data_IF_513451078852
#
_entry.id   IF_513451078852
#
_cell.length_a   1.000
_cell.length_b   1.000
_cell.length_c   1.000
_cell.angle_alpha   90.00
_cell.angle_beta   90.00
_cell.angle_gamma   90.00
#
_symmetry.space_group_name_H-M   'P 1'
#
loop_
_entity.id
_entity.type
_entity.pdbx_description
1 polymer ?
#
# COMPACT_ATOMS: atom_id res chain seq x y z
N UNK A 1 -3.94 -10.90 43.76
CA UNK A 1 -2.75 -10.43 42.51
C UNK A 1 -3.45 -9.15 42.01
N UNK A 2 -5.05 -9.37 41.91
CA UNK A 2 -5.70 -7.81 41.04
C UNK A 2 -5.79 -7.20 42.34
N UNK A 3 -6.44 -7.58 43.17
CA UNK A 3 -6.36 -6.78 45.00
C UNK A 3 -5.27 -5.70 45.18
N UNK A 4 -4.17 -6.27 44.99
CA UNK A 4 -3.13 -5.39 45.22
C UNK A 4 -2.89 -4.58 44.32
N UNK A 5 -3.14 -5.18 42.84
CA UNK A 5 -3.26 -3.88 42.40
C UNK A 5 -3.85 -2.60 42.08
N UNK A 6 -5.24 -3.07 42.65
CA UNK A 6 -5.91 -1.56 42.76
C UNK A 6 -5.61 -0.94 44.30
N UNK A 7 -4.94 -1.60 45.11
CA UNK A 7 -4.54 -0.79 46.24
C UNK A 7 -2.98 -0.07 46.17
N UNK A 8 -2.49 -0.56 45.04
CA UNK A 8 -1.20 0.40 44.72
C UNK A 8 -1.01 1.82 44.43
N UNK A 9 -2.18 2.55 43.94
CA UNK A 9 -2.07 4.06 43.50
C UNK A 9 -2.67 4.59 45.04
N UNK A 10 -3.45 3.99 45.70
CA UNK A 10 -4.21 4.57 46.73
C UNK A 10 -2.66 4.63 47.72
N UNK A 11 -1.79 3.47 48.33
CA UNK A 11 -0.43 3.25 49.21
C UNK A 11 0.23 4.48 48.64
N UNK A 12 0.52 4.57 47.18
CA UNK A 12 2.03 5.59 46.71
C UNK A 12 1.11 7.04 46.78
N UNK A 13 -0.15 7.00 46.90
CA UNK A 13 -0.74 8.80 47.33
C UNK A 13 -1.35 8.82 49.03
N UNK A 14 -0.85 7.55 49.70
CA UNK A 14 -1.25 7.62 51.03
C UNK A 14 0.50 7.94 52.28
N UNK A 15 1.56 7.18 51.24
CA UNK A 15 2.60 7.17 51.70
C UNK A 15 3.36 8.86 52.18
N UNK A 16 2.86 9.75 51.21
CA UNK A 16 3.59 10.76 51.57
C UNK A 16 2.73 11.74 52.34
N UNK A 17 1.49 11.69 52.38
CA UNK A 17 0.32 12.40 53.19
C UNK A 17 0.37 11.96 54.69
N UNK A 18 0.72 10.88 55.27
CA UNK A 18 0.57 10.62 56.69
C UNK A 18 1.87 9.58 56.91
N UNK A 19 2.68 9.92 57.57
CA UNK A 19 3.93 8.85 58.23
C UNK A 19 3.94 8.67 59.01
N UNK A 20 2.94 8.92 60.36
CA UNK A 20 2.90 8.47 61.48
C UNK A 20 2.07 7.29 62.09
N UNK A 21 1.38 7.42 60.50
CA UNK A 21 0.40 6.34 60.96
C UNK A 21 0.78 4.56 61.01
N UNK A 22 1.42 4.37 62.20
CA UNK A 22 2.16 2.78 61.42
C UNK A 22 0.80 1.76 61.52
N UNK A 23 0.78 1.33 60.29
CA UNK A 23 0.11 0.01 59.92
C UNK A 23 -1.05 0.53 58.68
N UNK A 24 -0.96 2.04 58.63
CA UNK A 24 -2.18 2.34 57.26
C UNK A 24 -1.48 2.07 55.81
N UNK A 25 -0.48 1.79 55.40
CA UNK A 25 -0.09 0.85 54.17
C UNK A 25 -0.70 -0.61 54.28
N UNK A 26 -0.44 -1.53 55.22
CA UNK A 26 -1.09 -2.80 55.78
C UNK A 26 -2.11 -3.00 55.75
N UNK A 27 -2.59 -2.09 56.30
CA UNK A 27 -4.41 -2.43 56.26
C UNK A 27 -4.97 -1.49 54.57
N UNK A 28 -4.40 -0.65 53.89
CA UNK A 28 -4.97 -0.57 52.81
C UNK A 28 -4.62 -1.68 51.91
N UNK A 29 -3.60 -2.59 52.18
CA UNK A 29 -3.40 -3.94 51.44
C UNK A 29 -4.03 -4.54 51.91
N UNK A 30 -4.55 -4.77 53.10
CA UNK A 30 -5.41 -5.80 53.59
C UNK A 30 -6.71 -5.73 53.03
N UNK A 31 -7.63 -4.26 53.03
CA UNK A 31 -8.41 -3.83 52.58
C UNK A 31 -8.60 -4.00 51.21
N UNK A 32 -7.82 -4.18 50.48
CA UNK A 32 -7.29 -4.05 48.59
C UNK A 32 -7.67 -5.54 48.55
N UNK A 33 -7.28 -6.22 49.02
CA UNK A 33 -7.10 -7.46 48.75
C UNK A 33 -8.51 -8.03 49.20
N UNK A 34 -8.96 -7.94 50.47
CA UNK A 34 -10.87 -8.24 50.57
C UNK A 34 -11.19 -7.88 49.72
N UNK A 35 -11.34 -6.56 49.63
CA UNK A 35 -12.54 -6.16 48.50
C UNK A 35 -11.90 -6.56 46.86
N UNK A 36 -10.67 -6.66 46.61
CA UNK A 36 -10.66 -7.84 45.11
C UNK A 36 -11.03 -8.74 45.10
N UNK A 37 -11.19 -9.22 46.25
CA UNK A 37 -11.51 -10.84 46.44
C UNK A 37 -12.52 -11.03 46.16
N UNK A 38 -13.74 -10.01 46.89
CA UNK A 38 -15.13 -9.94 47.22
C UNK A 38 -15.64 -9.34 45.84
N UNK A 39 -14.82 -8.95 44.87
CA UNK A 39 -15.48 -8.28 43.51
C UNK A 39 -14.96 -9.59 42.52
N UNK A 40 -13.78 -10.49 42.98
CA UNK A 40 -13.73 -11.49 41.55
C UNK A 40 -14.76 -12.70 42.33
N UNK A 41 -15.26 -12.86 43.45
CA UNK A 41 -15.80 -14.07 43.89
C UNK A 41 -16.91 -13.84 43.89
N UNK A 42 -17.59 -12.49 43.78
CA UNK A 42 -19.31 -11.83 43.84
C UNK A 42 -19.55 -12.21 42.09
N UNK A 43 -21.05 -12.19 41.82
CA UNK A 43 -21.28 -12.01 40.28
C UNK A 43 -21.43 -11.14 39.91
N UNK A 44 -22.29 -9.91 40.40
CA UNK A 44 -22.20 -8.42 40.14
C UNK A 44 -19.84 -7.95 40.00
N UNK A 45 -19.35 -8.26 40.84
CA UNK A 45 -17.93 -7.93 40.79
C UNK A 45 -17.43 -8.22 39.51
N UNK A 46 -17.43 -10.01 39.25
CA UNK A 46 -16.99 -10.26 37.62
C UNK A 46 -17.44 -9.49 36.46
N UNK A 47 -18.97 -9.74 36.49
CA UNK A 47 -19.76 -9.11 35.19
C UNK A 47 -19.21 -7.51 35.25
N UNK A 48 -18.61 -6.83 36.48
CA UNK A 48 -17.94 -5.14 36.25
C UNK A 48 -16.52 -5.52 35.77
N UNK A 49 -15.97 -6.71 36.66
CA UNK A 49 -14.46 -6.43 35.81
C UNK A 49 -14.45 -6.98 34.35
N UNK A 50 -15.06 -7.86 34.29
CA UNK A 50 -15.39 -8.08 32.49
C UNK A 50 -15.79 -6.92 31.78
N UNK A 51 -16.60 -6.22 32.24
CA UNK A 51 -17.00 -5.10 31.57
C UNK A 51 -16.31 -3.91 31.36
N UNK A 52 -15.37 -3.66 32.39
CA UNK A 52 -14.25 -2.83 32.62
C UNK A 52 -13.21 -3.16 31.35
N UNK A 53 -12.71 -4.51 31.67
CA UNK A 53 -11.29 -5.17 31.04
C UNK A 53 -11.67 -4.73 29.17
N UNK A 54 -13.49 -5.21 28.97
CA UNK A 54 -13.75 -5.24 27.51
C UNK A 54 -13.74 -3.80 27.05
N UNK A 55 -13.97 -2.95 27.83
CA UNK A 55 -14.19 -1.50 27.88
C UNK A 55 -12.61 -0.69 27.50
N UNK A 56 -12.36 -1.15 28.31
CA UNK A 56 -10.24 -0.49 28.47
C UNK A 56 -10.03 -1.17 26.48
N UNK A 57 -9.94 -2.67 26.98
CA UNK A 57 -8.99 -3.52 25.69
C UNK A 57 -9.99 -2.44 24.13
N UNK A 58 -11.56 -2.24 24.20
CA UNK A 58 -11.77 -1.48 23.07
C UNK A 58 -11.46 -0.15 23.03
N UNK A 59 -11.29 1.02 24.06
CA UNK A 59 -10.88 1.98 23.94
C UNK A 59 -9.22 2.23 23.40
N UNK A 60 -8.23 1.09 24.16
CA UNK A 60 -7.06 0.89 23.80
C UNK A 60 -6.75 0.29 22.35
N UNK A 61 -7.47 -0.19 21.71
CA UNK A 61 -8.17 -0.45 20.26
C UNK A 61 -8.31 0.47 19.54
N UNK A 62 -9.07 1.04 19.91
CA UNK A 62 -9.72 2.12 19.40
C UNK A 62 -8.56 3.65 19.20
N UNK A 63 -8.46 3.86 20.30
CA UNK A 63 -7.24 4.63 20.54
C UNK A 63 -5.74 4.59 19.73
N UNK A 64 -5.38 3.45 19.77
CA UNK A 64 -4.60 2.38 19.49
C UNK A 64 -4.26 2.68 17.99
N UNK A 65 -5.10 2.24 17.01
CA UNK A 65 -5.49 2.24 15.54
C UNK A 65 -5.39 3.78 15.47
N UNK A 66 -6.27 4.54 15.35
CA UNK A 66 -6.93 6.13 15.06
C UNK A 66 -5.91 6.83 15.54
N UNK A 67 -5.48 7.53 16.95
CA UNK A 67 -4.23 7.62 17.48
C UNK A 67 -3.34 7.69 16.79
N UNK A 68 -2.44 6.82 16.53
CA UNK A 68 -1.14 6.07 16.16
C UNK A 68 -1.02 6.59 14.89
N UNK A 69 -1.84 5.99 13.74
CA UNK A 69 -2.03 6.08 12.12
C UNK A 69 -2.32 7.83 12.47
N UNK A 70 -3.24 8.58 13.45
CA UNK A 70 -3.15 9.79 12.76
C UNK A 70 -1.90 10.73 13.05
N UNK A 71 -1.36 10.62 14.18
CA UNK A 71 0.16 11.15 14.38
C UNK A 71 1.15 10.59 13.71
N UNK A 72 1.62 9.41 12.91
CA UNK A 72 2.15 9.02 11.69
C UNK A 72 1.95 9.98 10.85
N UNK A 73 0.78 10.04 9.77
CA UNK A 73 0.39 10.50 9.35
C UNK A 73 0.75 12.51 9.54
N UNK A 74 0.38 12.84 10.41
CA UNK A 74 0.75 14.43 11.04
C UNK A 74 1.87 14.87 11.03
N UNK A 75 2.89 13.69 10.97
CA UNK A 75 4.51 13.61 11.72
C UNK A 75 5.03 13.56 10.33
N UNK A 76 4.55 13.03 8.91
CA UNK A 76 5.15 13.10 8.09
C UNK A 76 4.55 14.41 7.43
N UNK A 77 3.50 14.52 7.53
CA UNK A 77 2.90 16.04 6.69
C UNK A 77 3.46 17.33 7.07
N UNK A 78 4.15 16.82 8.65
CA UNK A 78 4.70 18.16 9.00
C UNK A 78 6.24 18.37 8.19
N UNK A 79 6.75 17.00 8.32
CA UNK A 79 8.13 17.25 7.47
C UNK A 79 8.02 17.01 6.12
N UNK A 80 6.96 16.76 5.35
CA UNK A 80 6.71 17.38 4.01
C UNK A 80 6.88 18.58 4.13
N UNK A 81 5.98 19.42 4.70
CA UNK A 81 5.59 20.82 4.99
C UNK A 81 6.88 21.60 4.97
N UNK A 82 7.63 21.22 6.28
CA UNK A 82 9.19 21.89 6.12
C UNK A 82 10.21 21.80 5.00
N UNK A 83 10.22 20.34 4.75
CA UNK A 83 11.28 20.42 3.10
C UNK A 83 10.90 20.86 1.91
N UNK A 84 9.29 21.30 1.69
CA UNK A 84 9.23 22.31 1.06
C UNK A 84 8.75 23.55 1.06
N UNK A 85 9.19 24.04 2.68
CA UNK A 85 9.66 25.22 2.46
C UNK A 85 10.80 26.15 2.90
N UNK A 86 11.56 24.71 3.11
CA UNK A 86 12.88 24.66 2.63
C UNK A 86 13.31 24.72 1.39
N UNK A 87 12.82 24.20 0.70
CA UNK A 87 13.24 24.19 -1.19
C UNK A 87 12.46 25.37 -1.67
N UNK A 88 11.56 25.62 -1.30
CA UNK A 88 10.83 26.82 -1.62
C UNK A 88 11.30 28.36 -1.04
N UNK A 89 12.13 28.58 0.00
CA UNK A 89 12.71 29.25 0.52
C UNK A 89 14.24 29.59 -0.63
N UNK A 90 15.11 28.23 -0.88
CA UNK A 90 16.15 28.06 -1.67
C UNK A 90 15.59 28.74 -3.21
N UNK A 91 14.38 28.31 -3.78
CA UNK A 91 13.92 28.46 -5.18
C UNK A 91 13.57 29.95 -4.76
N UNK A 92 12.70 30.84 -3.93
CA UNK A 92 12.77 32.67 -3.99
C UNK A 92 14.56 33.00 -4.14
N UNK A 93 15.45 32.38 -3.70
CA UNK A 93 16.57 33.19 -3.38
C UNK A 93 17.13 33.10 -4.80
N UNK A 94 16.87 31.88 -5.00
CA UNK A 94 17.55 31.15 -7.06
C UNK A 94 17.05 31.94 -7.92
N UNK A 95 15.49 32.46 -7.67
CA UNK A 95 14.57 33.13 -8.56
C UNK A 95 14.97 34.83 -8.40
N UNK A 96 15.41 35.28 -7.21
CA UNK A 96 16.36 36.58 -7.17
C UNK A 96 17.66 36.71 -7.42
N UNK A 97 18.43 35.58 -7.51
CA UNK A 97 19.71 36.25 -8.08
C UNK A 97 19.99 35.67 -9.63
N UNK A 98 19.06 35.08 -10.08
CA UNK A 98 18.81 34.49 -11.22
C UNK A 98 18.69 35.78 -12.32
N UNK A 99 19.16 35.83 -13.31
CA UNK A 99 19.26 36.90 -14.21
C UNK A 99 17.87 36.82 -15.17
N UNK A 100 17.16 38.05 -15.23
CA UNK A 100 16.30 38.57 -15.61
C UNK A 100 15.64 39.11 -16.74
N UNK A 101 15.75 39.04 -18.48
CA UNK A 101 15.73 39.62 -19.62
C UNK A 101 15.14 41.00 -19.58
N UNK A 102 16.10 42.16 -18.80
CA UNK A 102 15.34 43.64 -19.44
C UNK A 102 16.27 44.77 -18.15
N UNK A 103 17.35 43.73 -17.37
CA UNK A 103 18.27 44.36 -16.45
C UNK A 103 19.27 44.76 -17.19
N UNK A 104 19.90 46.02 -15.99
CA UNK A 104 20.73 46.57 -16.42
C UNK A 104 22.75 45.94 -16.67
N UNK A 105 23.25 46.32 -17.18
CA UNK A 105 24.39 45.67 -17.41
C UNK A 105 25.26 45.27 -16.43
N UNK A 106 25.09 46.15 -15.07
CA UNK A 106 25.78 46.31 -14.26
C UNK A 106 24.94 44.74 -13.01
N UNK A 107 24.45 45.13 -13.12
CA UNK A 107 22.93 44.41 -12.59
C UNK A 107 23.71 42.74 -13.05
N UNK A 108 23.50 42.46 -14.39
CA UNK A 108 23.92 41.49 -15.00
C UNK A 108 25.25 40.97 -14.85
N UNK A 109 26.10 42.29 -15.01
CA UNK A 109 27.67 41.23 -14.31
C UNK A 109 27.36 40.81 -12.62
N UNK A 110 27.19 41.75 -11.82
CA UNK A 110 27.12 40.90 -10.29
C UNK A 110 26.01 39.80 -9.88
N UNK A 111 25.12 40.04 -10.83
CA UNK A 111 24.06 38.07 -10.69
C UNK A 111 25.05 37.28 -11.17
N UNK A 112 25.72 37.77 -12.12
CA UNK A 112 27.00 36.20 -13.15
C UNK A 112 27.92 35.94 -12.14
N UNK A 113 28.69 36.46 -11.20
CA UNK A 113 29.39 36.16 -10.16
C UNK A 113 28.57 35.42 -9.17
N UNK A 114 27.78 36.10 -8.44
CA UNK A 114 26.75 36.02 -7.13
C UNK A 114 25.62 34.54 -7.63
N UNK A 115 25.67 34.38 -8.67
CA UNK A 115 24.36 32.88 -8.92
C UNK A 115 25.92 31.57 -8.51
N UNK A 116 26.67 31.45 -9.65
CA UNK A 116 27.44 30.48 -9.23
C UNK A 116 28.08 29.96 -7.68
N UNK A 117 28.01 31.11 -6.80
CA UNK A 117 28.26 31.19 -5.64
C UNK A 117 27.10 30.54 -5.05
N UNK A 118 25.76 31.35 -5.13
CA UNK A 118 24.64 31.15 -4.75
C UNK A 118 24.13 29.63 -4.44
N UNK A 119 24.33 29.29 -5.81
CA UNK A 119 24.10 27.89 -6.21
C UNK A 119 25.08 26.60 -5.69
N UNK A 120 26.30 26.55 -5.70
CA UNK A 120 27.04 26.23 -4.33
C UNK A 120 26.51 26.21 -3.17
N UNK A 121 25.96 27.55 -2.36
CA UNK A 121 25.76 27.12 -1.17
C UNK A 121 23.78 26.59 -1.00
N UNK A 122 23.34 26.45 -2.10
CA UNK A 122 22.14 26.04 -2.39
C UNK A 122 22.11 24.77 -2.38
N UNK A 123 22.87 24.08 -3.30
CA UNK A 123 23.18 22.68 -3.12
C UNK A 123 23.75 22.06 -1.62
N UNK A 124 24.77 22.93 -0.94
CA UNK A 124 25.28 22.92 0.36
C UNK A 124 23.82 22.59 1.42
N UNK A 125 23.12 24.18 1.45
CA UNK A 125 22.38 23.92 2.23
C UNK A 125 20.97 22.32 1.81
N UNK A 126 20.92 22.02 0.68
CA UNK A 126 19.77 21.24 0.22
C UNK A 126 20.30 19.70 0.85
N UNK A 127 21.47 19.51 0.71
CA UNK A 127 22.50 17.94 0.88
C UNK A 127 22.05 17.97 2.68
N UNK A 128 22.73 19.19 3.29
CA UNK A 128 22.30 19.02 4.84
C UNK A 128 20.92 18.82 5.43
N UNK A 129 19.89 19.37 4.37
CA UNK A 129 19.11 19.21 5.06
C UNK A 129 18.50 18.07 4.51
N UNK A 130 18.62 17.78 3.43
CA UNK A 130 17.90 16.08 3.01
C UNK A 130 18.39 15.00 3.34
N UNK A 131 19.63 15.32 3.49
CA UNK A 131 20.57 13.80 3.76
C UNK A 131 21.15 14.08 5.11
N UNK A 132 21.54 14.95 5.84
CA UNK A 132 21.86 14.77 7.31
C UNK A 132 20.49 15.28 8.28
N UNK A 133 19.95 16.41 7.81
CA UNK A 133 18.75 17.38 9.11
C UNK A 133 17.74 16.26 9.21
N UNK A 134 17.07 16.11 8.08
CA UNK A 134 15.94 14.95 7.97
C UNK A 134 16.00 13.93 8.48
N UNK A 135 16.88 12.64 8.08
CA UNK A 135 16.52 11.74 8.68
C UNK A 135 17.25 11.72 10.18
N UNK A 136 17.74 12.12 10.75
CA UNK A 136 18.36 12.69 12.23
C UNK A 136 16.64 13.13 13.23
N UNK A 137 16.46 14.23 12.42
CA UNK A 137 14.76 14.85 13.34
C UNK A 137 13.92 14.35 13.04
N UNK A 138 13.61 13.54 11.78
CA UNK A 138 12.49 12.35 11.96
C UNK A 138 12.57 11.30 12.24
N UNK A 139 11.03 11.32 13.18
CA UNK A 139 11.46 10.01 13.74
C UNK A 139 11.06 8.74 13.04
N UNK A 140 10.77 8.84 12.19
CA UNK A 140 10.28 7.30 11.32
C UNK A 140 11.41 7.30 10.93
N UNK A 141 12.16 8.36 10.49
CA UNK A 141 13.66 7.76 9.62
C UNK A 141 14.60 7.72 10.13
N UNK A 142 14.67 8.51 12.11
CA UNK A 142 16.13 8.23 12.56
C UNK A 142 15.92 6.44 13.61
N UNK A 143 14.56 5.82 13.63
CA UNK A 143 14.57 4.67 14.32
C UNK A 143 14.81 3.41 13.13
N UNK A 144 15.23 2.53 13.14
CA UNK A 144 16.75 1.83 13.97
C UNK A 144 17.78 2.93 13.60
N UNK A 145 17.89 3.39 12.40
CA UNK A 145 18.93 3.11 11.08
C UNK A 145 20.24 4.22 11.85
N UNK A 146 19.76 5.12 12.06
CA UNK A 146 20.30 6.44 12.40
C UNK A 146 21.13 6.12 13.76
N UNK A 147 20.13 5.57 14.78
CA UNK A 147 20.47 5.27 16.21
C UNK A 147 21.89 4.36 16.30
N UNK A 148 21.54 3.54 15.67
CA UNK A 148 22.56 2.58 15.05
C UNK A 148 23.74 2.79 14.38
N UNK A 149 23.85 3.97 13.56
CA UNK A 149 24.85 4.63 13.01
C UNK A 149 25.66 5.64 14.49
N UNK A 150 25.15 6.42 15.00
CA UNK A 150 25.59 7.18 16.13
C UNK A 150 26.57 6.35 16.98
N UNK A 151 26.00 5.04 17.41
CA UNK A 151 26.64 4.06 18.34
C UNK A 151 27.55 3.46 17.81
N UNK A 152 27.75 3.13 16.07
CA UNK A 152 28.79 2.85 15.07
C UNK A 152 30.13 3.91 15.85
N UNK A 153 30.00 5.13 14.85
CA UNK A 153 30.41 6.44 14.86
C UNK A 153 30.94 6.54 16.34
N UNK A 154 30.87 6.38 17.21
CA UNK A 154 31.06 6.78 18.51
C UNK A 154 32.83 6.96 18.37
N UNK A 155 32.95 5.70 18.72
CA UNK A 155 34.58 4.97 18.44
C UNK A 155 35.72 5.73 17.51
N UNK A 156 35.11 6.27 16.53
CA UNK A 156 35.38 6.96 15.75
C UNK A 156 35.72 8.34 15.65
N UNK A 157 34.96 9.18 16.27
CA UNK A 157 34.47 10.60 16.07
C UNK A 157 36.00 11.57 16.62
N UNK A 158 37.31 10.96 17.23
CA UNK A 158 38.45 11.68 17.48
C UNK A 158 38.99 12.17 15.93
N UNK A 159 38.98 10.43 14.79
CA UNK A 159 39.58 10.51 14.20
C UNK A 159 39.36 11.26 13.14
N UNK A 160 37.38 11.17 12.65
CA UNK A 160 37.02 12.11 11.90
C UNK A 160 37.06 13.42 12.27
N UNK A 161 36.94 13.90 13.40
CA UNK A 161 37.09 15.51 13.84
C UNK A 161 38.47 15.83 13.13
N UNK A 162 39.34 15.03 13.44
CA UNK A 162 40.49 15.45 13.56
C UNK A 162 41.17 15.35 11.73
N UNK A 163 40.68 14.39 10.94
CA UNK A 163 40.84 14.39 9.34
C UNK A 163 40.19 15.57 9.38
N UNK A 164 38.90 15.66 9.31
CA UNK A 164 37.97 16.46 8.19
C UNK A 164 38.47 17.92 8.79
N UNK A 165 39.16 18.46 10.12
CA UNK A 165 39.61 20.06 10.52
C UNK A 165 41.36 19.82 9.46
N UNK A 166 42.05 18.98 9.34
CA UNK A 166 43.43 18.59 8.77
C UNK A 166 42.63 19.42 7.20
N UNK A 167 41.32 18.63 6.83
CA UNK A 167 41.03 19.04 5.42
C UNK A 167 40.58 20.53 5.10
N UNK A 168 40.05 21.16 6.14
CA UNK A 168 39.67 22.59 5.97
C UNK A 168 40.07 23.42 6.42
N UNK A 169 41.10 23.19 7.95
CA UNK A 169 42.17 24.19 8.23
C UNK A 169 43.08 24.96 7.45
N UNK A 170 43.62 24.35 6.08
CA UNK A 170 44.18 25.58 5.06
C UNK A 170 43.39 26.14 4.28
N UNK A 171 42.01 26.04 4.12
CA UNK A 171 40.80 26.69 3.55
C UNK A 171 40.11 27.56 4.40
N UNK A 172 40.24 27.18 5.13
CA UNK A 172 38.58 28.15 6.11
C UNK A 172 39.70 28.39 7.19
N UNK A 173 39.19 29.46 8.09
CA UNK A 173 39.39 30.08 9.26
C UNK A 173 39.06 28.80 10.08
N UNK A 174 39.67 29.07 10.99
CA UNK A 174 39.50 28.35 12.45
C UNK A 174 38.11 28.30 12.82
N UNK A 175 37.36 29.58 13.12
CA UNK A 175 36.25 30.17 13.48
C UNK A 175 35.19 29.26 12.78
N UNK A 176 35.36 29.54 11.74
CA UNK A 176 34.62 28.71 10.68
C UNK A 176 34.58 27.04 10.55
N UNK A 177 35.91 26.33 10.59
CA UNK A 177 35.90 25.25 10.12
C UNK A 177 35.72 23.91 11.92
N UNK A 178 36.20 24.66 12.52
CA UNK A 178 35.77 24.17 13.77
C UNK A 178 33.82 23.76 14.29
N UNK A 179 33.07 24.54 14.01
CA UNK A 179 32.06 24.69 13.92
C UNK A 179 30.90 24.16 12.72
N UNK A 180 31.34 24.14 11.85
CA UNK A 180 30.94 22.81 10.52
C UNK A 180 31.36 21.88 10.56
N UNK A 181 32.89 21.50 11.08
CA UNK A 181 33.32 19.89 11.86
C UNK A 181 32.41 19.18 12.07
N UNK A 182 31.98 19.89 13.87
CA UNK A 182 31.31 19.63 14.49
C UNK A 182 30.12 19.40 13.88
N UNK A 183 29.31 20.13 13.72
CA UNK A 183 27.67 20.35 13.01
C UNK A 183 28.09 18.88 11.97
N UNK A 184 28.74 18.83 10.98
CA UNK A 184 28.79 17.74 9.82
C UNK A 184 29.15 16.20 10.68
N UNK A 185 29.69 15.95 11.56
CA UNK A 185 30.34 14.85 12.24
C UNK A 185 28.82 14.21 13.02
N UNK A 186 28.44 15.84 13.72
CA UNK A 186 26.89 15.26 14.28
C UNK A 186 25.91 14.69 13.60
N UNK A 187 25.79 15.77 12.33
CA UNK A 187 24.72 15.16 11.39
C UNK A 187 25.06 13.63 10.69
N UNK A 188 26.26 13.60 10.34
CA UNK A 188 26.50 12.53 9.48
C UNK A 188 25.99 11.23 9.72
N UNK A 189 25.49 10.56 10.61
CA UNK A 189 24.69 9.63 10.99
C UNK A 189 23.07 9.57 10.13
N UNK A 190 22.77 11.04 10.09
CA UNK A 190 21.83 10.76 9.36
C UNK A 190 21.79 10.37 7.83
N UNK A 191 23.23 10.64 7.51
CA UNK A 191 23.85 10.62 5.69
C UNK A 191 23.00 8.46 5.81
N UNK A 192 23.94 8.10 6.79
CA UNK A 192 22.81 6.77 6.70
C UNK A 192 21.91 5.91 6.74
N UNK A 193 21.05 6.69 7.31
CA UNK A 193 19.55 6.97 7.14
C UNK A 193 19.00 7.53 6.05
N UNK A 194 19.14 8.73 5.81
CA UNK A 194 18.80 8.87 3.68
C UNK A 194 19.41 7.42 3.34
N UNK A 195 20.22 6.93 3.00
CA UNK A 195 21.05 6.34 2.35
C UNK A 195 20.15 4.89 1.99
N UNK A 196 20.11 4.18 3.59
CA UNK A 196 18.88 3.08 3.82
C UNK A 196 17.71 3.10 3.38
N UNK A 197 17.05 4.24 3.78
CA UNK A 197 15.41 4.69 3.07
C UNK A 197 15.15 4.76 2.09
N UNK A 198 16.00 5.55 1.02
CA UNK A 198 16.23 5.64 -0.47
C UNK A 198 16.35 4.51 -1.25
N UNK A 199 17.51 3.22 -0.56
CA UNK A 199 17.63 2.14 -1.40
C UNK A 199 16.40 1.13 -0.92
N UNK A 200 15.69 1.31 0.11
CA UNK A 200 14.77 0.46 0.40
C UNK A 200 13.37 0.75 -0.30
N UNK A 201 12.82 1.91 -0.60
CA UNK A 201 12.12 3.13 -1.20
C UNK A 201 12.50 2.35 -3.14
N UNK A 202 13.32 2.58 -3.28
CA UNK A 202 13.80 1.97 -4.52
C UNK A 202 13.64 0.43 -5.04
N UNK A 203 14.09 0.04 -3.93
CA UNK A 203 13.74 -1.56 -4.05
C UNK A 203 12.43 -1.80 -4.26
N UNK A 204 11.55 -1.36 -3.36
CA UNK A 204 10.07 -1.69 -3.83
C UNK A 204 9.73 -1.12 -4.89
N UNK A 205 9.92 -0.05 -5.62
CA UNK A 205 9.76 -0.23 -6.83
C UNK A 205 10.15 -1.15 -8.07
N UNK A 206 11.66 -0.96 -7.50
CA UNK A 206 12.57 -2.75 -8.61
C UNK A 206 11.73 -3.51 -8.43
N UNK A 207 11.70 -4.03 -6.95
CA UNK A 207 10.20 -5.21 -6.86
C UNK A 207 9.25 -5.23 -7.56
N UNK A 208 8.75 -4.32 -7.59
CA UNK A 208 7.00 -4.14 -8.51
C UNK A 208 7.22 -4.33 -9.42
N UNK A 209 8.56 -3.88 -10.58
CA UNK A 209 8.94 -3.81 -11.77
C UNK A 209 9.41 -5.38 -12.34
N UNK A 210 9.74 -6.26 -11.31
CA UNK A 210 10.02 -7.15 -11.56
C UNK A 210 9.16 -8.12 -10.63
N UNK A 211 8.55 -9.09 -11.08
CA UNK A 211 7.49 -9.85 -10.34
C UNK A 211 7.94 -10.89 -10.74
N UNK A 212 8.21 -12.09 -9.63
CA UNK A 212 8.61 -13.77 -10.37
C UNK A 212 7.75 -14.34 -10.64
N UNK A 213 6.02 -13.91 -10.73
CA UNK A 213 5.19 -14.48 -11.53
C UNK A 213 4.12 -14.17 -11.94
N UNK A 214 3.59 -14.59 -13.14
CA UNK A 214 2.73 -13.97 -14.21
C UNK A 214 1.45 -13.17 -13.34
N UNK A 215 1.64 -11.49 -13.49
CA UNK A 215 0.78 -11.20 -12.58
C UNK A 215 -0.56 -11.06 -12.79
N UNK A 216 -1.73 -11.09 -12.06
CA UNK A 216 -3.48 -11.02 -12.51
C UNK A 216 -3.50 -10.30 -13.86
N UNK A 217 -4.30 -10.13 -14.80
CA UNK A 217 -4.54 -9.12 -15.31
C UNK A 217 -5.13 -7.47 -14.41
N UNK A 218 -5.34 -7.03 -15.04
CA UNK A 218 -6.26 -6.20 -14.60
C UNK A 218 -6.90 -5.25 -15.51
N UNK A 219 -8.25 -5.18 -15.40
CA UNK A 219 -9.04 -4.80 -15.99
C UNK A 219 -10.29 -3.95 -15.80
N UNK A 220 -10.99 -3.50 -16.87
CA UNK A 220 -12.18 -2.52 -15.99
C UNK A 220 -12.00 -1.30 -15.77
N UNK A 221 -12.56 -0.13 -15.57
CA UNK A 221 -12.60 1.18 -15.29
C UNK A 221 -11.61 1.41 -14.05
N UNK A 222 -11.80 0.74 -12.74
CA UNK A 222 -11.13 0.63 -11.49
C UNK A 222 -9.90 -0.54 -11.54
N UNK A 223 -9.64 -0.63 -12.68
CA UNK A 223 -8.56 -1.91 -12.84
C UNK A 223 -8.18 -2.77 -11.40
N UNK A 224 -9.61 -3.85 -11.89
CA UNK A 224 -9.68 -4.65 -10.88
C UNK A 224 -9.72 -6.02 -11.07
N UNK A 225 -9.14 -7.00 -11.01
CA UNK A 225 -9.02 -8.59 -11.34
C UNK A 225 -10.40 -9.19 -11.29
N UNK A 226 -10.37 -10.38 -12.09
CA UNK A 226 -11.31 -11.25 -12.18
C UNK A 226 -11.95 -12.05 -10.84
N UNK A 227 -10.85 -11.99 -9.77
CA UNK A 227 -11.26 -12.84 -8.42
C UNK A 227 -12.17 -11.27 -7.77
N UNK A 228 -11.29 -10.31 -7.55
CA UNK A 228 -12.16 -8.95 -7.17
C UNK A 228 -13.12 -8.83 -7.54
N UNK A 229 -13.60 -9.22 -9.06
CA UNK A 229 -14.74 -8.76 -9.45
C UNK A 229 -15.67 -9.73 -8.85
N UNK A 230 -15.46 -10.35 -8.76
CA UNK A 230 -16.11 -11.71 -8.33
C UNK A 230 -16.57 -11.75 -6.82
N UNK A 231 -15.82 -11.22 -5.91
CA UNK A 231 -15.34 -11.16 -4.15
C UNK A 231 -16.33 -9.87 -4.25
N UNK A 232 -17.72 -10.22 -2.97
CA UNK A 232 -17.79 -9.29 -2.63
C UNK A 232 -16.64 -8.52 -1.32
N UNK A 233 -16.72 -7.93 -1.62
CA UNK A 233 -15.95 -6.75 -0.86
C UNK A 233 -16.20 -5.22 -0.75
N UNK A 234 -15.48 -4.46 0.56
CA UNK A 234 -15.04 -3.05 0.21
C UNK A 234 -14.45 -2.32 -0.83
N UNK A 235 -13.57 -3.31 -1.68
CA UNK A 235 -12.86 -2.63 -2.68
C UNK A 235 -13.04 -2.88 -4.23
N UNK A 236 -14.12 -4.53 -4.43
CA UNK A 236 -14.52 -4.59 -5.37
C UNK A 236 -15.08 -5.87 -4.97
N UNK A 237 -15.87 -6.45 -5.49
CA UNK A 237 -17.38 -7.00 -5.79
C UNK A 237 -18.86 -6.65 -6.67
N UNK A 238 -17.79 -5.82 -8.00
CA UNK A 238 -18.52 -5.32 -8.85
C UNK A 238 -19.68 -6.16 -9.44
N UNK A 239 -19.62 -7.19 -9.89
CA UNK A 239 -21.04 -8.49 -10.20
C UNK A 239 -21.87 -8.82 -9.60
N UNK A 240 -21.43 -9.26 -7.98
CA UNK A 240 -22.43 -9.28 -6.81
C UNK A 240 -23.53 -8.16 -6.73
N UNK A 241 -22.68 -7.05 -6.77
CA UNK A 241 -23.48 -5.55 -6.43
C UNK A 241 -24.15 -5.29 -7.61
N UNK A 242 -23.98 -5.83 -9.30
CA UNK A 242 -24.79 -5.20 -10.08
C UNK A 242 -25.93 -6.13 -10.11
N UNK A 243 -25.69 -7.63 -9.93
CA UNK A 243 -26.78 -8.61 -9.65
C UNK A 243 -27.74 -8.45 -8.46
N UNK A 244 -27.26 -8.13 -7.53
CA UNK A 244 -27.78 -7.31 -6.12
C UNK A 244 -29.24 -6.16 -6.84
N UNK A 245 -28.35 -5.06 -7.38
CA UNK A 245 -28.93 -3.91 -7.74
C UNK A 245 -30.30 -4.61 -8.95
N UNK A 246 -29.82 -5.36 -9.64
CA UNK A 246 -31.31 -5.85 -10.72
C UNK A 246 -31.94 -6.48 -10.27
N UNK A 247 -31.96 -7.76 -8.97
CA UNK A 247 -32.73 -8.33 -8.42
C UNK A 247 -33.28 -7.16 -7.26
N UNK A 248 -32.79 -6.41 -6.56
CA UNK A 248 -33.88 -5.31 -5.66
C UNK A 248 -34.63 -4.29 -6.50
N UNK A 249 -34.10 -4.09 -7.96
CA UNK A 249 -35.09 -2.97 -8.68
C UNK A 249 -35.86 -3.98 -9.37
N UNK A 250 -36.20 -5.45 -9.76
CA UNK A 250 -37.19 -6.61 -9.89
C UNK A 250 -38.37 -6.09 -9.26
N UNK A 251 -37.98 -6.83 -7.81
CA UNK A 251 -38.07 -6.93 -6.38
C UNK A 251 -39.35 -5.62 -6.14
N UNK A 252 -38.79 -4.30 -6.21
CA UNK A 252 -39.60 -3.24 -6.47
C UNK A 252 -40.92 -3.13 -7.34
N UNK A 253 -40.26 -3.45 -8.59
CA UNK A 253 -41.09 -3.18 -9.59
C UNK A 253 -42.50 -4.56 -9.14
N UNK A 254 -42.53 -5.45 -8.94
CA UNK A 254 -43.19 -6.66 -8.08
C UNK A 254 -44.05 -6.11 -7.64
N UNK A 255 -43.55 -5.66 -6.43
CA UNK A 255 -44.24 -5.07 -4.90
C UNK A 255 -44.96 -3.65 -5.40
N UNK A 256 -44.46 -3.05 -5.98
CA UNK A 256 -45.21 -2.01 -6.29
C UNK A 256 -46.65 -1.90 -7.68
N UNK A 257 -46.15 -3.29 -7.92
CA UNK A 257 -47.24 -3.72 -9.61
C UNK A 257 -46.90 -2.25 -10.26
N UNK A 258 -46.10 -1.73 -10.57
CA UNK A 258 -45.50 -0.43 -11.33
C UNK A 258 -44.21 -1.19 -12.11
N UNK A 259 -44.11 -0.43 -13.61
CA UNK A 259 -43.01 -1.09 -14.50
C UNK A 259 -42.33 0.53 -14.06
N UNK A 260 -40.54 0.35 -13.41
CA UNK A 260 -39.74 0.90 -13.77
C UNK A 260 -39.02 1.26 -14.50
N UNK A 261 -39.29 1.17 -15.80
CA UNK A 261 -38.28 1.32 -16.87
C UNK A 261 -37.27 1.62 -16.69
N UNK A 262 -37.05 3.05 -16.35
CA UNK A 262 -35.45 3.57 -16.01
C UNK A 262 -34.80 2.65 -15.05
N UNK A 263 -34.93 2.74 -13.97
CA UNK A 263 -34.33 2.11 -12.92
C UNK A 263 -33.53 0.64 -13.13
N UNK A 264 -34.62 -0.02 -14.16
CA UNK A 264 -34.07 -1.71 -14.58
C UNK A 264 -33.54 -1.42 -15.61
N UNK A 265 -33.49 -0.43 -16.32
CA UNK A 265 -32.19 -0.31 -17.85
C UNK A 265 -31.38 0.01 -17.43
N UNK A 266 -30.89 1.34 -15.82
CA UNK A 266 -29.62 1.33 -15.39
C UNK A 266 -29.15 0.51 -14.78
N UNK A 267 -30.09 -0.65 -14.10
CA UNK A 267 -29.08 -1.67 -13.19
C UNK A 267 -28.70 -2.78 -14.58
N UNK A 268 -29.09 -3.23 -15.59
CA UNK A 268 -29.08 -3.98 -17.20
C UNK A 268 -27.74 -3.43 -17.70
N UNK A 269 -27.58 -1.71 -18.19
CA UNK A 269 -26.39 -0.60 -18.30
C UNK A 269 -25.20 -1.71 -17.40
N UNK A 270 -25.66 -1.47 -16.15
CA UNK A 270 -24.22 -1.51 -14.97
C UNK A 270 -23.88 -2.95 -15.80
N UNK A 271 -24.23 -3.88 -15.56
CA UNK A 271 -23.92 -4.86 -15.16
C UNK A 271 -23.26 -5.71 -16.99
N UNK A 272 -24.30 -5.22 -17.99
CA UNK A 272 -23.64 -5.14 -19.52
C UNK A 272 -21.82 -4.55 -19.20
N UNK A 273 -21.99 -2.76 -19.05
CA UNK A 273 -20.57 -2.27 -18.58
C UNK A 273 -19.51 -3.40 -17.84
N UNK A 274 -19.89 -4.19 -16.92
CA UNK A 274 -18.85 -5.17 -16.52
C UNK A 274 -18.79 -6.34 -17.27
N UNK A 275 -19.58 -7.00 -17.76
CA UNK A 275 -19.82 -7.35 -18.85
C UNK A 275 -19.14 -7.05 -20.13
N UNK A 276 -18.99 -6.31 -20.81
CA UNK A 276 -18.07 -5.73 -21.68
C UNK A 276 -16.55 -5.50 -21.66
N UNK A 277 -16.60 -5.20 -20.03
CA UNK A 277 -14.99 -5.33 -19.57
C UNK A 277 -14.20 -7.01 -19.20
N UNK A 278 -15.55 -7.37 -18.87
CA UNK A 278 -14.98 -8.80 -19.63
C UNK A 278 -14.10 -9.86 -20.60
N UNK A 279 -14.97 -9.26 -21.81
CA UNK A 279 -15.00 -9.38 -22.66
C UNK A 279 -14.03 -9.10 -23.51
N UNK A 280 -13.42 -7.68 -23.39
CA UNK A 280 -12.14 -7.10 -23.54
C UNK A 280 -11.14 -7.49 -22.53
N UNK A 281 -11.07 -8.51 -21.60
CA UNK A 281 -10.35 -9.07 -21.16
C UNK A 281 -10.06 -10.64 -21.93
N UNK A 282 -11.03 -10.77 -22.16
CA UNK A 282 -11.65 -12.36 -22.74
C UNK A 282 -10.35 -11.79 -24.23
N UNK A 283 -11.09 -11.33 -25.08
CA UNK A 283 -10.22 -10.98 -26.13
C UNK A 283 -8.56 -10.67 -26.14
N UNK A 284 -8.36 -9.76 -25.20
CA UNK A 284 -6.89 -9.19 -24.98
C UNK A 284 -5.77 -10.39 -24.47
N UNK A 285 -6.19 -11.02 -23.29
CA UNK A 285 -5.46 -11.98 -22.88
C UNK A 285 -5.85 -13.25 -23.02
N UNK A 286 -6.68 -13.80 -24.23
CA UNK A 286 -6.91 -15.33 -24.62
C UNK A 286 -7.07 -15.45 -25.81
N UNK A 287 -8.38 -14.68 -26.25
CA UNK A 287 -8.25 -15.14 -27.79
C UNK A 287 -7.39 -14.21 -29.04
N UNK A 288 -6.62 -13.27 -28.59
CA UNK A 288 -5.18 -12.74 -29.16
C UNK A 288 -3.81 -13.74 -28.66
N UNK A 289 -3.96 -14.05 -27.46
CA UNK A 289 -2.72 -15.06 -27.64
C UNK A 289 -2.87 -16.49 -27.98
N UNK A 290 -4.21 -16.99 -27.84
CA UNK A 290 -4.40 -18.20 -28.96
C UNK A 290 -4.21 -17.88 -30.20
N UNK A 291 -4.64 -16.86 -30.96
CA UNK A 291 -4.39 -16.61 -32.72
C UNK A 291 -2.99 -16.73 -32.34
N UNK A 292 -2.40 -15.33 -31.86
CA UNK A 292 -0.68 -15.68 -31.67
C UNK A 292 0.16 -16.70 -32.07
N UNK A 293 0.05 -17.63 -30.86
CA UNK A 293 0.31 -19.30 -30.36
C UNK A 293 -0.43 -20.19 -31.64
N UNK A 294 -0.69 -19.93 -31.84
CA UNK A 294 -1.65 -21.24 -33.32
C UNK A 294 -1.08 -20.82 -34.41
N UNK A 295 -0.67 -19.37 -34.71
CA UNK A 295 0.09 -19.20 -35.93
C UNK A 295 1.43 -19.97 -35.86
N UNK A 296 1.98 -19.45 -34.85
CA UNK A 296 3.39 -20.07 -34.45
C UNK A 296 3.88 -21.51 -34.32
N UNK A 297 2.88 -22.33 -33.95
CA UNK A 297 2.24 -23.56 -33.84
C UNK A 297 1.93 -24.50 -35.50
N UNK A 298 1.78 -23.61 -36.38
CA UNK A 298 1.80 -24.19 -37.95
C UNK A 298 0.28 -24.28 -37.97
N UNK A 299 -0.71 -24.05 -36.86
CA UNK A 299 -1.97 -24.24 -37.07
C UNK A 299 -2.72 -23.17 -36.68
N UNK A 300 -3.15 -22.22 -37.74
CA UNK A 300 -3.73 -20.77 -37.56
C UNK A 300 -5.42 -21.29 -37.24
N UNK A 301 -5.93 -20.71 -36.26
CA UNK A 301 -7.23 -20.45 -36.08
C UNK A 301 -7.25 -18.82 -35.66
N UNK A 302 -9.11 -19.06 -35.79
CA UNK A 302 -9.19 -17.76 -35.49
C UNK A 302 -10.24 -18.21 -34.46
N UNK A 303 -10.24 -17.40 -33.33
CA UNK A 303 -10.84 -17.11 -31.88
C UNK A 303 -11.98 -16.35 -31.89
N UNK A 304 -12.91 -16.85 -31.48
CA UNK A 304 -14.17 -15.60 -31.05
C UNK A 304 -14.85 -16.30 -30.11
N UNK A 305 -14.95 -15.23 -29.25
CA UNK A 305 -16.19 -15.25 -28.02
C UNK A 305 -17.60 -15.65 -28.61
N UNK A 306 -18.09 -16.79 -28.41
CA UNK A 306 -19.12 -17.20 -28.79
C UNK A 306 -20.34 -17.20 -27.58
N UNK A 307 -19.64 -17.10 -26.51
CA UNK A 307 -20.71 -17.22 -25.10
C UNK A 307 -20.08 -16.50 -23.70
N UNK A 308 -20.96 -15.43 -23.47
CA UNK A 308 -20.09 -15.01 -22.21
C UNK A 308 -21.49 -14.56 -21.05
N UNK A 309 -21.64 -15.67 -20.10
CA UNK A 309 -22.17 -15.96 -18.92
C UNK A 309 -21.68 -15.66 -17.72
N UNK A 310 -22.57 -14.80 -16.82
CA UNK A 310 -22.11 -14.24 -15.92
C UNK A 310 -23.73 -14.80 -14.06
N UNK A 311 -22.76 -14.94 -13.37
CA UNK A 311 -23.98 -15.17 -12.41
C UNK A 311 -23.45 -14.81 -10.83
N UNK A 312 -24.10 -14.62 -10.02
CA UNK A 312 -23.17 -13.46 -8.82
C UNK A 312 -21.96 -13.73 -8.33
N UNK A 313 -21.67 -15.32 -8.79
CA UNK A 313 -20.50 -15.55 -8.01
C UNK A 313 -19.19 -16.79 -9.18
N UNK A 314 -19.71 -16.50 -10.20
CA UNK A 314 -19.30 -17.58 -11.36
C UNK A 314 -19.16 -16.43 -12.52
N UNK A 315 -18.34 -16.97 -13.54
CA UNK A 315 -18.08 -16.31 -14.89
C UNK A 315 -17.88 -17.59 -15.86
N UNK A 316 -18.59 -18.26 -16.93
CA UNK A 316 -18.68 -18.82 -18.11
C UNK A 316 -18.25 -18.08 -18.94
N UNK A 317 -16.87 -18.52 -19.84
CA UNK A 317 -17.01 -17.89 -21.18
C UNK A 317 -16.32 -18.63 -22.05
N UNK A 318 -17.22 -18.78 -23.12
CA UNK A 318 -17.04 -19.94 -23.90
C UNK A 318 -16.34 -19.29 -25.66
N UNK A 319 -15.79 -19.77 -26.00
CA UNK A 319 -14.54 -19.44 -27.16
C UNK A 319 -14.87 -20.57 -28.31
N UNK A 320 -15.02 -20.14 -29.86
CA UNK A 320 -15.17 -20.79 -30.49
C UNK A 320 -14.10 -20.34 -31.46
N UNK A 321 -13.33 -21.58 -31.93
CA UNK A 321 -12.01 -22.23 -32.57
C UNK A 321 -12.24 -22.30 -33.88
N UNK A 322 -12.30 -21.52 -34.57
CA UNK A 322 -12.58 -21.97 -36.32
C UNK A 322 -11.06 -21.88 -37.52
N UNK A 323 -11.12 -22.89 -38.22
CA UNK A 323 -9.91 -23.11 -38.98
C UNK A 323 -10.43 -21.84 -40.55
N UNK A 324 -9.50 -20.86 -40.37
CA UNK A 324 -9.85 -19.83 -41.31
C UNK A 324 -9.71 -20.26 -42.60
N UNK A 325 -9.48 -20.90 -43.59
CA UNK A 325 -9.45 -21.53 -44.85
C UNK A 325 -9.82 -22.30 -45.46
N UNK A 326 -11.12 -23.07 -44.83
CA UNK A 326 -11.78 -24.07 -45.31
C UNK A 326 -13.08 -23.83 -45.92
N UNK A 327 -12.75 -24.83 -47.06
CA UNK A 327 -13.93 -24.66 -48.27
C UNK A 327 -15.50 -25.24 -47.82
N UNK A 328 -15.63 -25.70 -46.53
CA UNK A 328 -16.49 -25.96 -46.21
C UNK A 328 -16.80 -25.70 -44.86
N UNK A 329 -17.97 -25.27 -44.11
CA UNK A 329 -18.24 -25.11 -42.78
C UNK A 329 -18.20 -26.36 -41.84
N UNK A 330 -16.89 -26.53 -41.12
CA UNK A 330 -16.24 -27.38 -40.00
C UNK A 330 -17.00 -26.55 -39.33
N UNK A 331 -17.48 -27.84 -38.08
CA UNK A 331 -17.51 -27.54 -36.65
C UNK A 331 -16.76 -27.05 -35.96
N UNK A 332 -16.97 -26.02 -35.18
CA UNK A 332 -15.54 -25.21 -34.32
C UNK A 332 -15.50 -26.55 -33.26
N UNK A 333 -14.48 -25.90 -33.02
CA UNK A 333 -13.76 -26.56 -31.53
C UNK A 333 -14.40 -25.25 -30.41
N UNK A 334 -15.18 -26.10 -29.65
CA UNK A 334 -15.58 -25.00 -28.42
C UNK A 334 -14.46 -25.21 -27.26
N UNK A 335 -14.03 -24.07 -26.70
CA UNK A 335 -13.24 -24.00 -25.50
C UNK A 335 -14.10 -23.47 -24.55
N UNK A 336 -14.56 -23.96 -23.14
CA UNK A 336 -15.63 -23.37 -22.33
C UNK A 336 -14.42 -23.00 -20.99
N UNK A 337 -14.47 -22.10 -20.34
CA UNK A 337 -13.95 -22.26 -19.36
C UNK A 337 -14.53 -21.73 -18.13
N UNK A 338 -14.88 -22.48 -16.91
CA UNK A 338 -15.60 -22.05 -16.14
C UNK A 338 -14.90 -20.99 -14.94
N UNK A 339 -15.26 -19.86 -14.28
CA UNK A 339 -14.66 -19.45 -13.01
C UNK A 339 -15.71 -19.63 -12.20
N UNK A 340 -15.46 -19.71 -10.74
CA UNK A 340 -16.03 -19.82 -9.64
C UNK A 340 -15.63 -19.49 -8.33
N UNK A 341 -15.81 -18.69 -7.62
CA UNK A 341 -15.78 -18.80 -6.31
C UNK A 341 -15.70 -20.03 -5.26
N UNK A 342 -14.55 -21.00 -4.90
CA UNK A 342 -14.76 -21.73 -4.30
C UNK A 342 -13.73 -21.62 -2.98
N UNK A 343 -14.59 -21.57 -1.58
CA UNK A 343 -13.02 -21.66 -0.32
C UNK A 343 -12.14 -20.19 -0.78
N UNK A 344 -12.78 -19.14 -1.15
CA UNK A 344 -12.47 -18.39 -1.03
C UNK A 344 -11.55 -17.82 -1.84
N UNK A 345 -10.72 -19.31 -3.17
CA UNK A 345 -10.05 -19.02 -4.12
C UNK A 345 -10.71 -19.38 -5.29
N UNK A 346 -10.31 -18.35 -6.33
CA UNK A 346 -11.23 -18.29 -7.96
C UNK A 346 -10.47 -19.71 -8.12
N UNK A 347 -11.53 -20.67 -8.87
CA UNK A 347 -11.09 -21.66 -9.19
C UNK A 347 -11.71 -21.53 -10.87
N UNK A 348 -10.35 -21.87 -12.14
CA UNK A 348 -11.06 -22.51 -13.63
C UNK A 348 -11.24 -23.74 -13.73
N UNK A 349 -12.17 -24.11 -14.41
CA UNK A 349 -12.22 -25.78 -14.98
C UNK A 349 -12.05 -25.41 -16.90
N UNK A 350 -11.77 -26.07 -17.03
CA UNK A 350 -12.31 -25.82 -18.78
C UNK A 350 -12.30 -27.43 -18.90
N UNK A 351 -13.61 -26.99 -20.07
CA UNK A 351 -13.50 -28.01 -20.97
C UNK A 351 -13.71 -28.13 -22.31
N UNK A 352 -13.37 -28.86 -23.34
CA UNK A 352 -12.69 -29.12 -24.84
C UNK A 352 -13.94 -30.10 -25.33
N UNK A 353 -14.87 -29.61 -26.06
CA UNK A 353 -15.97 -29.93 -26.12
C UNK A 353 -15.92 -29.79 -28.23
N UNK A 354 -15.71 -30.89 -29.43
CA UNK A 354 -15.65 -31.08 -30.85
C UNK A 354 -14.22 -31.53 -31.34
N UNK A 355 -14.00 -31.58 -32.56
CA UNK A 355 -13.63 -32.85 -33.09
C UNK A 355 -12.06 -32.35 -32.81
N UNK A 356 -11.69 -32.68 -31.73
CA UNK A 356 -9.80 -32.08 -31.43
C UNK A 356 -8.78 -32.89 -32.05
N UNK A 357 -8.96 -33.90 -32.83
CA UNK A 357 -7.83 -34.88 -33.48
C UNK A 357 -7.58 -33.42 -34.87
N UNK A 358 -8.61 -32.61 -35.06
CA UNK A 358 -8.36 -31.83 -36.58
C UNK A 358 -7.42 -30.62 -36.28
N UNK A 359 -6.83 -30.36 -34.84
CA UNK A 359 -5.54 -29.13 -34.25
C UNK A 359 -4.61 -29.88 -33.91
N UNK A 360 -4.22 -30.91 -34.06
CA UNK A 360 -2.78 -31.27 -34.01
C UNK A 360 -2.68 -31.63 -32.63
N UNK A 361 -1.43 -31.16 -32.54
CA UNK A 361 -0.62 -31.33 -31.11
C UNK A 361 -1.68 -30.11 -30.46
N UNK A 362 -2.08 -30.52 -29.43
CA UNK A 362 -2.66 -29.82 -28.46
C UNK A 362 -2.09 -28.97 -27.25
N UNK A 363 -0.29 -29.24 -26.81
CA UNK A 363 -0.12 -28.49 -26.37
C UNK A 363 0.19 -27.00 -26.08
N UNK A 364 0.33 -26.37 -27.56
CA UNK A 364 0.28 -25.14 -27.55
C UNK A 364 -1.65 -24.61 -26.57
N UNK A 365 -2.42 -24.98 -27.20
CA UNK A 365 -3.54 -24.66 -26.34
C UNK A 365 -3.62 -24.62 -24.81
N UNK A 366 -3.47 -26.04 -24.43
CA UNK A 366 -2.94 -26.25 -22.86
C UNK A 366 -2.15 -24.95 -22.17
N UNK A 367 -0.91 -24.91 -22.47
CA UNK A 367 0.06 -23.98 -22.30
C UNK A 367 -0.16 -23.00 -22.40
N UNK A 368 -1.50 -22.25 -23.22
CA UNK A 368 -1.60 -20.66 -23.25
C UNK A 368 -3.34 -20.47 -22.46
N UNK A 369 -3.94 -22.07 -22.20
CA UNK A 369 -5.16 -21.66 -21.43
C UNK A 369 -4.18 -21.74 -19.89
N UNK A 370 -3.44 -22.23 -19.23
CA UNK A 370 -3.41 -22.64 -18.07
C UNK A 370 -2.21 -21.14 -17.68
N UNK A 371 -1.69 -20.58 -19.08
CA UNK A 371 -1.09 -19.17 -18.90
C UNK A 371 -2.78 -18.32 -18.54
N UNK A 372 -3.28 -18.31 -19.12
CA UNK A 372 -4.83 -17.57 -19.25
C UNK A 372 -5.39 -17.31 -18.01
N UNK A 373 -5.35 -18.89 -17.26
CA UNK A 373 -6.03 -19.09 -15.88
C UNK A 373 -4.85 -18.42 -15.19
N UNK A 374 -3.94 -18.16 -14.98
CA UNK A 374 -3.14 -17.53 -14.61
C UNK A 374 -3.16 -16.20 -14.14
N UNK A 375 -3.25 -15.39 -15.52
CA UNK A 375 -3.67 -14.04 -15.18
C UNK A 375 -5.06 -13.40 -14.78
N UNK A 376 -5.87 -14.75 -15.11
CA UNK A 376 -7.16 -14.80 -14.23
C UNK A 376 -7.09 -14.42 -12.80
N UNK A 377 -6.31 -15.03 -12.26
CA UNK A 377 -5.62 -15.53 -10.61
C UNK A 377 -6.51 -16.48 -10.41
N UNK A 378 -7.22 -17.69 -11.22
CA UNK A 378 -7.69 -18.70 -11.19
C UNK A 378 -6.53 -19.78 -11.07
N UNK A 379 -6.56 -20.50 -9.78
CA UNK A 379 -5.70 -21.73 -9.81
C UNK A 379 -6.81 -23.01 -10.63
N UNK A 380 -5.98 -23.65 -11.33
CA UNK A 380 -6.57 -24.52 -12.33
C UNK A 380 -6.84 -25.88 -11.34
N UNK A 381 -8.12 -26.57 -11.55
CA UNK A 381 -8.36 -27.79 -11.03
C UNK A 381 -8.32 -29.04 -12.30
#
# INVERSE_FOLDING_TARGET
LIGALVALPAISLADPLAPELEGLPGFLLILGFIFGTFLRNSRGGRELLDSLMTGLINFWRQVRHTLVMGLVRWVIDLFDALMHSVEQGLHRVDEAVSHHRGEGQGVMTVKAIIDPLWTLFSDFIRFYATVLVEPQINPIKHFPVVTVSHKLMLPFLPALTTSLLALLDPVLPQFISLPLVTVTILLLPGLFGFLVWELQANWKLYRANHPDAIQPARFGSAGETLYTLLRRGFHSGALPKAFARLRAVIAQENDQQRNLPQALRQAEAQLNGILESVRTFVVREWSFALMDRSQEAGHPVAATIARLEAATASLTVQIALTLPDQPEPVEPLWLEVRFALVDNALSGDITLTGPVERFGDLAWLEEETARFLKRAAAGSR
#
